data_IF_720715490046
#
_entry.id   IF_720715490046
#
_cell.length_a   1.000
_cell.length_b   1.000
_cell.length_c   1.000
_cell.angle_alpha   90.00
_cell.angle_beta   90.00
_cell.angle_gamma   90.00
#
_symmetry.space_group_name_H-M   'P 1'
#
loop_
_entity.id
_entity.type
_entity.pdbx_description
1 polymer ?
#
# COMPACT_ATOMS: atom_id res chain seq x y z
N UNK A 1 2.17 -5.90 -15.94
CA UNK A 1 1.47 -6.77 -15.39
C UNK A 1 1.95 -8.29 -15.20
N UNK A 2 2.38 -8.78 -16.32
CA UNK A 2 3.01 -9.92 -16.12
C UNK A 2 3.51 -10.40 -15.64
N UNK A 3 4.44 -10.17 -14.94
CA UNK A 3 4.68 -10.02 -13.10
C UNK A 3 3.76 -10.43 -11.89
N UNK A 4 2.98 -9.83 -12.06
CA UNK A 4 2.11 -9.71 -11.27
C UNK A 4 0.83 -11.37 -11.21
N UNK A 5 0.85 -11.67 -12.45
CA UNK A 5 0.11 -12.73 -12.86
C UNK A 5 0.87 -14.23 -12.28
N UNK A 6 2.09 -13.97 -12.16
CA UNK A 6 3.08 -15.13 -12.25
C UNK A 6 3.06 -15.29 -10.66
N UNK A 7 3.45 -14.10 -10.17
CA UNK A 7 3.45 -14.34 -8.18
C UNK A 7 1.89 -14.52 -7.80
N UNK A 8 0.57 -14.34 -8.31
CA UNK A 8 -0.52 -14.64 -8.14
C UNK A 8 -1.15 -16.27 -8.65
N UNK A 9 -0.79 -16.71 -9.25
CA UNK A 9 -0.64 -18.05 -9.64
C UNK A 9 -0.21 -18.70 -8.75
N UNK A 10 0.94 -18.55 -8.27
CA UNK A 10 1.65 -19.00 -6.94
C UNK A 10 0.71 -19.16 -5.86
N UNK A 11 0.22 -17.85 -5.44
CA UNK A 11 -1.42 -18.41 -4.18
C UNK A 11 -2.25 -18.91 -4.70
N UNK A 12 -2.50 -18.74 -6.21
CA UNK A 12 -3.74 -20.10 -6.39
C UNK A 12 -3.28 -21.62 -6.83
N UNK A 13 -2.06 -21.98 -6.47
CA UNK A 13 -1.70 -23.33 -6.95
C UNK A 13 -1.55 -24.44 -5.24
N UNK A 14 -1.86 -23.56 -4.41
CA UNK A 14 -3.11 -24.56 -3.58
C UNK A 14 -2.23 -25.66 -2.39
N UNK A 15 -1.18 -26.33 -3.55
CA UNK A 15 -1.12 -27.52 -2.87
C UNK A 15 0.30 -28.23 -2.05
N UNK A 16 1.40 -27.15 -2.02
CA UNK A 16 3.03 -27.28 -1.41
C UNK A 16 2.81 -26.09 -0.26
N UNK A 17 1.79 -25.00 -0.36
CA UNK A 17 2.14 -23.73 0.81
C UNK A 17 1.10 -24.17 1.81
N UNK A 18 0.02 -24.96 1.96
CA UNK A 18 -0.64 -25.50 2.71
C UNK A 18 -0.47 -26.80 3.67
N UNK A 19 0.47 -27.08 3.63
CA UNK A 19 0.94 -28.24 4.40
C UNK A 19 1.46 -27.97 5.38
N UNK A 20 0.21 -27.87 6.29
CA UNK A 20 0.53 -27.25 7.87
C UNK A 20 1.37 -28.50 8.78
N UNK A 21 2.58 -27.92 8.97
CA UNK A 21 2.91 -29.00 9.72
C UNK A 21 2.59 -29.36 11.37
N UNK A 22 1.87 -29.51 12.12
CA UNK A 22 2.19 -29.77 13.78
C UNK A 22 2.46 -28.30 14.59
N UNK A 23 3.95 -27.90 13.97
CA UNK A 23 4.84 -26.64 14.72
C UNK A 23 5.00 -25.72 14.59
N UNK A 24 4.11 -25.43 13.46
CA UNK A 24 4.25 -24.37 12.81
C UNK A 24 2.81 -23.08 13.30
N UNK A 25 3.56 -21.92 13.32
CA UNK A 25 3.08 -20.70 14.58
C UNK A 25 0.98 -20.34 13.51
N UNK A 26 0.72 -20.65 14.41
CA UNK A 26 -1.25 -20.79 14.18
C UNK A 26 -1.56 -18.88 12.70
N UNK A 27 -0.83 -18.23 13.47
CA UNK A 27 -0.79 -17.08 12.45
C UNK A 27 -0.64 -17.17 11.27
N UNK A 28 0.58 -17.84 11.17
CA UNK A 28 1.35 -18.12 9.53
C UNK A 28 0.11 -18.81 8.66
N UNK A 29 -0.62 -20.19 9.52
CA UNK A 29 -1.07 -21.03 8.97
C UNK A 29 -2.62 -19.92 8.39
N UNK A 30 -2.84 -19.02 9.41
CA UNK A 30 -3.96 -18.61 9.01
C UNK A 30 -4.11 -17.52 7.69
N UNK A 31 -2.36 -17.05 7.74
CA UNK A 31 -2.01 -16.73 6.65
C UNK A 31 -2.19 -17.16 5.23
N UNK A 32 -1.72 -18.53 5.47
CA UNK A 32 -1.45 -19.23 4.53
C UNK A 32 -2.67 -19.35 3.83
N UNK A 33 -4.10 -20.01 4.22
CA UNK A 33 -5.22 -20.37 4.47
C UNK A 33 -6.07 -18.79 3.70
N UNK A 34 -5.96 -17.88 4.02
CA UNK A 34 -6.15 -16.22 3.75
C UNK A 34 -5.36 -15.65 2.42
N UNK A 35 -4.59 -15.87 1.97
CA UNK A 35 -3.28 -15.63 0.90
C UNK A 35 -4.55 -16.18 -0.26
N UNK A 36 -4.80 -17.33 -0.57
CA UNK A 36 -5.25 -17.19 -1.80
C UNK A 36 -7.21 -16.44 -2.50
N UNK A 37 -7.23 -15.63 -1.12
CA UNK A 37 -8.62 -15.06 -1.33
C UNK A 37 -8.78 -13.64 -2.08
N UNK A 38 -9.26 -13.57 -2.69
CA UNK A 38 -9.14 -12.62 -3.69
C UNK A 38 -9.42 -11.12 -2.75
N UNK A 39 -9.65 -10.98 -1.65
CA UNK A 39 -9.13 -9.87 -0.58
C UNK A 39 -7.48 -9.81 -0.98
N UNK A 40 -7.00 -10.41 -0.75
CA UNK A 40 -5.33 -10.19 -0.68
C UNK A 40 -4.84 -11.04 -1.95
N UNK A 41 -5.17 -11.39 -2.91
CA UNK A 41 -4.71 -12.00 -4.60
C UNK A 41 -5.30 -11.31 -5.42
N UNK A 42 -6.08 -10.06 -4.77
CA UNK A 42 -6.75 -9.44 -6.70
C UNK A 42 -5.82 -8.47 -7.12
N UNK A 43 -6.15 -8.50 -8.61
CA UNK A 43 -5.27 -7.11 -8.88
C UNK A 43 -4.98 -5.74 -8.79
N UNK A 44 -6.64 -5.83 -8.44
CA UNK A 44 -6.97 -4.41 -7.93
C UNK A 44 -5.97 -3.72 -6.29
N UNK A 45 -5.78 -4.68 -5.28
CA UNK A 45 -5.26 -4.71 -4.05
C UNK A 45 -4.14 -3.96 -4.79
N UNK A 46 -2.97 -4.51 -5.70
CA UNK A 46 -2.00 -4.35 -6.31
C UNK A 46 -1.60 -2.94 -7.66
N UNK A 47 -2.83 -2.34 -7.83
CA UNK A 47 -2.83 -1.64 -9.03
C UNK A 47 -2.12 -0.42 -9.13
N UNK A 48 -1.78 0.16 -7.74
CA UNK A 48 -0.77 1.16 -7.35
C UNK A 48 0.30 1.07 -7.61
N UNK A 49 1.06 -0.25 -7.78
CA UNK A 49 2.38 -0.19 -8.38
C UNK A 49 2.46 -0.47 -9.54
N UNK A 50 1.23 -0.29 -10.50
CA UNK A 50 0.96 -0.36 -11.74
C UNK A 50 0.67 1.26 -12.40
N UNK A 51 1.13 2.02 -11.36
CA UNK A 51 0.26 3.25 -11.96
C UNK A 51 1.61 4.14 -12.91
N UNK A 52 2.97 4.22 -13.04
CA UNK A 52 3.64 4.48 -13.81
C UNK A 52 3.44 3.69 -15.35
N UNK A 53 2.85 2.23 -15.38
CA UNK A 53 2.65 1.66 -16.68
C UNK A 53 1.16 2.36 -17.24
N UNK A 54 -0.20 1.99 -16.29
CA UNK A 54 -0.98 2.73 -16.47
C UNK A 54 -1.29 4.32 -17.05
N UNK A 55 -0.33 5.31 -16.78
CA UNK A 55 -0.75 6.49 -16.89
C UNK A 55 0.75 7.21 -17.27
N UNK A 56 1.22 6.49 -17.91
CA UNK A 56 2.68 6.79 -18.37
C UNK A 56 2.80 8.32 -19.18
N UNK A 57 1.30 9.08 -19.16
CA UNK A 57 1.97 10.52 -20.02
C UNK A 57 1.49 11.44 -18.52
N UNK A 58 1.13 11.19 -17.65
CA UNK A 58 1.34 11.89 -16.27
C UNK A 58 2.40 12.40 -15.07
N UNK A 59 3.02 13.28 -14.86
CA UNK A 59 3.62 13.08 -14.01
C UNK A 59 4.03 12.94 -12.90
N UNK A 60 2.73 13.39 -12.10
CA UNK A 60 2.25 13.41 -10.55
C UNK A 60 0.94 12.52 -10.92
N UNK A 61 0.53 12.11 -9.85
CA UNK A 61 -1.08 11.13 -9.43
C UNK A 61 -1.51 11.59 -7.82
N UNK A 62 -2.15 12.05 -7.47
CA UNK A 62 -3.30 11.86 -6.18
C UNK A 62 -3.87 10.68 -6.03
N UNK A 63 -3.24 9.99 -5.39
CA UNK A 63 -4.09 8.42 -5.17
C UNK A 63 -4.95 8.56 -3.59
N UNK A 64 -6.25 8.14 -4.24
CA UNK A 64 -7.14 7.82 -2.76
C UNK A 64 -7.59 6.47 -2.71
N UNK A 65 -8.02 5.96 -1.74
CA UNK A 65 -8.32 4.96 -1.19
C UNK A 65 -10.03 5.14 -1.51
N UNK A 66 -11.18 4.25 -2.09
CA UNK A 66 -12.77 4.48 -1.97
C UNK A 66 -13.27 4.27 -0.70
N UNK A 67 -12.64 4.22 0.24
CA UNK A 67 -13.04 5.11 2.00
C UNK A 67 -12.66 5.97 2.68
N UNK A 68 -12.25 6.83 1.42
CA UNK A 68 -11.91 8.24 2.16
C UNK A 68 -12.92 9.47 2.00
N UNK A 69 -13.26 10.05 2.55
CA UNK A 69 -14.18 11.54 2.99
C UNK A 69 -13.23 12.78 2.62
N UNK A 70 -13.36 13.20 2.20
CA UNK A 70 -12.45 14.43 1.53
C UNK A 70 -13.39 15.54 2.27
N UNK A 71 -12.76 16.50 3.61
CA UNK A 71 -13.47 17.40 3.92
C UNK A 71 -13.20 19.00 3.80
N UNK A 72 -11.59 18.90 3.24
CA UNK A 72 -10.74 19.80 2.51
C UNK A 72 -10.39 19.76 1.00
N UNK A 73 -9.64 21.34 0.68
CA UNK A 73 -9.20 21.52 -0.48
C UNK A 73 -7.77 20.35 -0.40
N UNK A 74 -8.13 19.57 -1.86
CA UNK A 74 -7.00 19.01 -2.08
C UNK A 74 -5.79 19.88 -2.91
N UNK A 75 -5.95 20.79 -3.12
CA UNK A 75 -4.85 21.77 -4.00
C UNK A 75 -3.67 21.80 -3.08
N UNK A 76 -3.81 21.98 -1.76
CA UNK A 76 -2.44 21.73 -1.11
C UNK A 76 -1.81 20.70 -0.88
N UNK A 77 -1.96 18.99 -1.30
CA UNK A 77 -1.53 17.92 -1.45
C UNK A 77 -0.98 18.11 -2.63
N UNK A 78 -1.76 18.41 -4.07
CA UNK A 78 -0.93 19.37 -4.80
C UNK A 78 0.43 19.61 -5.28
N UNK A 79 0.34 20.30 -4.68
CA UNK A 79 1.81 21.58 -4.44
C UNK A 79 2.55 21.34 -3.20
N UNK A 80 2.56 20.05 -2.57
CA UNK A 80 3.60 19.61 -1.84
C UNK A 80 5.09 19.55 -2.23
N UNK A 81 6.14 19.73 -2.38
CA UNK A 81 7.14 19.65 -2.54
C UNK A 81 7.17 18.43 -2.00
N UNK A 82 7.75 17.38 -3.32
CA UNK A 82 8.33 16.36 -3.29
C UNK A 82 9.63 15.90 -2.84
N UNK A 83 10.81 16.97 -2.10
CA UNK A 83 11.93 17.03 -2.17
C UNK A 83 12.67 15.79 -2.80
N UNK A 84 12.50 15.56 -4.21
CA UNK A 84 12.92 14.54 -5.27
C UNK A 84 12.24 13.05 -4.64
N UNK A 85 11.37 13.16 -3.96
CA UNK A 85 10.75 11.41 -3.45
C UNK A 85 9.96 11.33 -4.50
N UNK A 86 9.12 9.56 -4.02
CA UNK A 86 8.72 9.37 -5.52
C UNK A 86 7.10 9.48 -4.69
N UNK A 87 7.12 9.10 -3.51
CA UNK A 87 5.64 9.00 -2.49
C UNK A 87 5.93 9.99 -1.57
N UNK A 88 4.93 11.24 -1.61
CA UNK A 88 3.91 11.68 -0.31
C UNK A 88 3.30 11.20 0.03
N UNK A 89 2.99 11.09 1.77
CA UNK A 89 2.58 9.77 2.95
C UNK A 89 2.75 10.15 4.16
N UNK A 90 1.04 10.34 4.84
CA UNK A 90 1.59 10.71 6.15
C UNK A 90 1.99 9.30 7.12
N UNK A 91 2.80 9.99 8.05
CA UNK A 91 3.43 9.02 8.93
C UNK A 91 2.38 8.17 9.91
N UNK A 92 2.42 7.66 10.26
CA UNK A 92 1.98 6.65 11.29
C UNK A 92 2.34 6.22 12.62
N UNK A 93 3.50 6.43 13.04
CA UNK A 93 3.78 6.80 14.10
C UNK A 93 4.28 8.07 15.09
N UNK A 94 3.99 9.31 14.10
CA UNK A 94 4.23 10.77 14.59
C UNK A 94 2.71 11.03 14.66
N UNK A 95 1.87 11.42 15.71
CA UNK A 95 0.41 11.70 15.74
C UNK A 95 0.21 11.83 17.72
N UNK A 96 -0.73 12.68 17.88
CA UNK A 96 -0.88 12.90 19.11
C UNK A 96 -2.28 12.24 19.25
N UNK A 97 -2.54 11.57 18.30
CA UNK A 97 -4.22 10.94 18.48
C UNK A 97 -4.04 9.33 19.15
N UNK A 98 -4.66 9.28 20.20
CA UNK A 98 -4.44 8.31 21.47
C UNK A 98 -5.47 6.80 20.84
N UNK A 99 -6.01 7.13 19.92
CA UNK A 99 -6.88 6.20 19.06
C UNK A 99 -6.30 5.38 17.66
N UNK A 100 -5.24 5.96 16.88
CA UNK A 100 -4.06 5.75 16.01
C UNK A 100 -3.10 5.39 17.09
N UNK A 101 -2.49 3.79 16.52
CA UNK A 101 -2.10 2.96 17.46
C UNK A 101 -0.91 3.46 16.17
N UNK A 102 0.69 4.07 16.81
CA UNK A 102 1.75 4.26 16.07
C UNK A 102 2.34 2.76 15.49
N UNK A 103 2.02 3.33 14.13
CA UNK A 103 2.67 1.83 13.53
C UNK A 103 3.89 2.13 12.84
N UNK A 104 5.20 1.03 13.00
CA UNK A 104 6.59 0.69 13.24
C UNK A 104 6.62 0.47 11.64
N UNK A 105 7.68 -0.41 11.44
CA UNK A 105 8.12 -1.51 10.39
C UNK A 105 8.30 -2.89 11.04
N UNK A 106 8.66 -2.97 12.52
CA UNK A 106 7.63 -4.03 13.15
C UNK A 106 6.77 -4.24 13.39
N UNK A 107 5.72 -3.37 13.18
CA UNK A 107 4.18 -3.98 13.03
C UNK A 107 3.54 -4.76 11.80
N UNK A 108 4.68 -4.33 10.78
CA UNK A 108 4.23 -4.93 9.48
C UNK A 108 5.05 -6.26 9.07
N UNK A 109 6.61 -5.81 9.46
CA UNK A 109 7.80 -6.64 8.82
C UNK A 109 8.09 -8.15 10.03
N UNK A 110 8.52 -8.98 9.80
CA UNK A 110 9.07 -10.13 10.63
C UNK A 110 10.29 -9.66 10.49
N UNK A 111 10.91 -9.37 11.93
CA UNK A 111 12.33 -9.15 12.49
C UNK A 111 13.48 -10.24 12.62
N UNK A 112 12.55 -11.52 13.07
CA UNK A 112 13.45 -12.48 13.44
C UNK A 112 14.44 -12.95 12.12
N UNK A 113 14.43 -12.90 11.11
CA UNK A 113 15.59 -12.98 9.93
C UNK A 113 16.11 -11.34 10.41
N UNK A 114 18.04 -11.62 9.94
CA UNK A 114 18.14 -10.02 9.70
C UNK A 114 17.65 -9.38 8.25
N UNK A 115 17.25 -8.56 8.27
CA UNK A 115 17.09 -7.53 7.56
C UNK A 115 18.00 -5.94 7.66
N UNK A 116 17.92 -5.37 6.24
CA UNK A 116 18.94 -4.28 6.82
C UNK A 116 17.77 -3.35 6.96
N UNK A 117 16.94 -3.52 7.79
CA UNK A 117 15.65 -2.31 7.81
C UNK A 117 16.07 -1.89 9.29
N UNK A 118 15.42 -0.73 9.59
CA UNK A 118 15.35 -0.74 11.02
C UNK A 118 14.04 -0.83 11.67
N UNK A 119 13.71 -1.75 12.52
CA UNK A 119 12.79 -2.25 13.34
C UNK A 119 11.68 -0.83 14.12
N UNK A 120 12.21 0.15 14.08
CA UNK A 120 12.06 1.19 14.69
C UNK A 120 11.48 2.04 13.70
N UNK A 121 11.80 2.53 12.60
CA UNK A 121 11.32 3.32 11.02
C UNK A 121 9.95 3.29 11.13
N UNK A 122 9.57 4.13 11.10
CA UNK A 122 8.35 4.93 11.19
C UNK A 122 7.89 4.51 10.12
N UNK A 123 6.35 3.48 10.10
CA UNK A 123 5.75 3.40 8.89
C UNK A 123 4.75 4.58 8.61
N UNK A 124 4.33 4.47 6.93
CA UNK A 124 3.45 5.32 6.71
C UNK A 124 1.70 4.55 6.07
N UNK A 125 0.68 5.60 6.05
CA UNK A 125 -0.24 5.08 5.41
C UNK A 125 -0.64 5.36 3.59
N UNK A 126 -0.91 3.70 3.84
CA UNK A 126 -1.75 3.85 1.97
C UNK A 126 -2.42 4.14 1.62
N UNK A 127 -3.31 5.06 2.21
CA UNK A 127 -4.86 5.69 2.02
C UNK A 127 -5.06 6.64 1.23
N UNK A 128 -3.88 7.42 1.68
CA UNK A 128 -3.83 8.45 0.84
C UNK A 128 -2.35 8.56 0.29
N UNK A 129 -1.87 8.82 -1.17
CA UNK A 129 -0.55 9.18 -1.47
C UNK A 129 -0.76 10.28 -2.79
N UNK A 130 0.52 10.57 -2.91
CA UNK A 130 1.05 11.54 -3.84
C UNK A 130 1.71 10.94 -4.31
N UNK A 131 1.88 10.33 -5.67
CA UNK A 131 2.79 10.03 -6.69
C UNK A 131 3.17 10.88 -7.22
N UNK A 132 4.83 11.01 -7.68
CA UNK A 132 5.46 11.63 -8.95
C UNK A 132 5.99 10.65 -9.65
N UNK A 133 5.11 10.49 -10.43
CA UNK A 133 5.44 9.34 -11.99
C UNK A 133 6.52 9.30 -12.34
N UNK A 134 6.95 10.63 -12.61
CA UNK A 134 8.26 11.41 -13.65
C UNK A 134 9.32 10.63 -12.37
N UNK A 135 9.44 11.03 -11.49
CA UNK A 135 10.51 10.17 -10.22
C UNK A 135 10.10 9.19 -9.96
N UNK A 136 9.26 8.53 -10.30
CA UNK A 136 9.33 6.74 -9.87
C UNK A 136 9.76 6.18 -11.23
N UNK A 137 9.51 6.46 -12.72
CA UNK A 137 9.79 5.77 -13.51
C UNK A 137 11.48 5.69 -13.92
N UNK A 138 12.17 6.53 -13.14
CA UNK A 138 13.57 6.73 -12.67
C UNK A 138 14.09 5.73 -11.90
N UNK A 139 12.93 4.69 -10.98
CA UNK A 139 13.70 4.10 -9.95
C UNK A 139 13.13 2.51 -10.55
N UNK A 140 13.99 1.77 -8.94
CA UNK A 140 13.31 0.13 -9.35
C UNK A 140 12.35 -0.17 -8.38
N UNK A 141 11.66 0.74 -7.90
CA UNK A 141 10.57 0.84 -6.76
C UNK A 141 9.57 -0.61 -7.27
N UNK A 142 9.23 -0.32 -8.36
CA UNK A 142 7.96 -1.61 -8.94
C UNK A 142 8.81 -2.80 -9.23
N UNK A 143 10.13 -2.94 -9.41
CA UNK A 143 10.58 -4.17 -9.43
C UNK A 143 11.32 -4.54 -8.25
N UNK A 144 11.42 -4.08 -7.43
CA UNK A 144 11.75 -4.23 -5.84
C UNK A 144 10.78 -4.71 -5.47
N UNK A 145 9.17 -4.21 -5.15
CA UNK A 145 7.95 -4.64 -4.96
C UNK A 145 7.58 -5.87 -5.42
N UNK A 146 7.87 -6.23 -6.57
CA UNK A 146 7.38 -7.62 -7.13
C UNK A 146 8.30 -8.82 -6.29
N UNK A 147 9.87 -7.94 -6.71
CA UNK A 147 10.85 -8.81 -5.92
C UNK A 147 10.75 -9.66 -4.54
N UNK A 148 10.47 -8.65 -3.82
CA UNK A 148 9.87 -8.46 -2.12
C UNK A 148 8.72 -9.85 -1.94
N UNK A 149 7.96 -9.55 -3.08
CA UNK A 149 6.73 -10.33 -2.73
C UNK A 149 7.07 -11.70 -3.54
N UNK A 150 7.73 -12.19 -4.03
CA UNK A 150 8.03 -13.41 -4.38
C UNK A 150 9.01 -13.89 -3.59
N UNK A 151 9.55 -13.27 -2.88
CA UNK A 151 10.70 -13.70 -1.17
C UNK A 151 9.65 -14.24 -0.67
N UNK A 152 8.42 -13.23 -0.21
CA UNK A 152 7.74 -13.77 0.69
C UNK A 152 7.42 -14.88 0.34
N UNK A 153 6.95 -15.37 -0.46
CA UNK A 153 5.83 -16.57 -1.05
C UNK A 153 6.85 -17.56 -0.78
N UNK A 154 8.18 -17.97 -1.52
CA UNK A 154 9.09 -18.72 -0.96
C UNK A 154 9.50 -19.07 0.35
N UNK A 155 9.28 -17.96 1.46
CA UNK A 155 9.60 -17.96 2.71
C UNK A 155 8.46 -18.14 3.43
N UNK A 156 6.80 -18.88 2.97
CA UNK A 156 6.17 -19.66 3.28
C UNK A 156 5.25 -18.21 3.90
N UNK A 157 5.40 -16.83 3.24
CA UNK A 157 5.25 -15.96 4.15
C UNK A 157 5.13 -15.57 5.19
N UNK A 158 6.31 -16.21 5.82
CA UNK A 158 7.36 -15.90 7.03
C UNK A 158 7.83 -14.69 7.16
N UNK A 159 8.24 -13.44 6.10
CA UNK A 159 8.37 -12.25 5.93
C UNK A 159 7.36 -11.42 6.49
N UNK A 160 5.82 -11.47 5.89
CA UNK A 160 5.14 -10.78 6.58
C UNK A 160 3.80 -11.65 6.11
N UNK A 161 2.39 -11.27 6.95
CA UNK A 161 2.00 -12.32 6.43
C UNK A 161 0.69 -12.04 5.16
N UNK A 162 0.33 -10.76 4.86
CA UNK A 162 -0.82 -10.47 3.80
C UNK A 162 -0.38 -8.83 3.75
N UNK A 163 -1.38 -8.63 3.02
CA UNK A 163 -1.80 -6.92 2.38
C UNK A 163 -0.63 -6.54 1.63
N UNK A 164 -0.85 -5.07 0.89
CA UNK A 164 0.23 -4.68 0.00
C UNK A 164 1.01 -3.96 0.27
N UNK A 165 0.56 -3.52 1.79
CA UNK A 165 1.42 -2.34 2.83
C UNK A 165 2.87 -2.69 2.83
N UNK A 166 3.13 -3.74 3.46
CA UNK A 166 4.42 -4.54 3.88
C UNK A 166 5.39 -4.23 2.50
N UNK A 167 5.01 -5.28 1.37
CA UNK A 167 6.12 -4.87 0.13
C UNK A 167 6.42 -3.52 -0.38
N UNK A 168 5.24 -2.22 -0.14
CA UNK A 168 5.09 -1.12 -0.44
C UNK A 168 6.63 -0.32 0.56
N UNK A 169 6.22 -0.77 1.61
CA UNK A 169 7.02 -0.03 2.87
C UNK A 169 8.48 -0.46 2.61
N UNK A 170 8.86 -1.74 1.88
CA UNK A 170 10.34 -2.19 1.65
C UNK A 170 10.50 -1.57 0.17
N UNK A 171 10.03 -1.45 -0.67
CA UNK A 171 10.09 -1.00 -1.94
C UNK A 171 10.50 0.48 -2.09
N UNK A 172 9.49 1.16 -1.44
CA UNK A 172 9.51 2.90 -1.08
C UNK A 172 10.27 2.77 -0.05
N UNK A 173 11.45 2.30 0.36
CA UNK A 173 12.36 2.64 1.67
C UNK A 173 13.39 3.84 0.87
N UNK A 174 13.47 4.74 1.91
CA UNK A 174 14.27 6.03 1.13
C UNK A 174 14.02 6.91 -0.04
N UNK A 175 12.14 6.59 -0.58
CA UNK A 175 11.67 7.41 -1.36
C UNK A 175 10.45 8.17 -1.21
N UNK A 176 10.39 7.97 0.21
CA UNK A 176 8.76 8.60 0.75
C UNK A 176 9.60 9.94 1.09
N UNK A 177 8.56 10.80 0.89
CA UNK A 177 8.34 12.43 1.47
C UNK A 177 7.29 12.24 2.65
N UNK A 178 7.74 12.75 3.82
CA UNK A 178 6.31 12.57 5.15
C UNK A 178 5.74 14.13 4.79
N UNK A 179 4.41 13.89 4.61
CA UNK A 179 3.32 15.26 4.70
C UNK A 179 2.53 15.06 5.55
N UNK A 180 1.80 16.21 5.61
CA UNK A 180 1.21 16.72 7.06
C UNK A 180 -0.63 16.43 6.54
N UNK A 181 -0.84 15.13 7.54
CA UNK A 181 -2.22 14.95 6.98
C UNK A 181 -3.57 15.84 6.61
N UNK A 182 -2.67 17.48 6.68
CA UNK A 182 -3.41 18.47 5.76
C UNK A 182 -5.55 18.08 6.14
N UNK A 183 -5.44 18.06 7.28
CA UNK A 183 -7.16 17.52 7.83
C UNK A 183 -7.86 16.44 7.75
N UNK A 184 -6.65 15.69 6.82
CA UNK A 184 -7.12 14.20 6.38
C UNK A 184 -7.67 13.45 7.68
N UNK A 185 -8.48 12.77 7.97
CA UNK A 185 -8.97 12.13 9.82
C UNK A 185 -8.47 10.60 9.18
N UNK A 186 -7.98 9.73 9.45
CA UNK A 186 -7.61 8.61 8.98
C UNK A 186 -8.76 7.93 10.54
N UNK A 187 -10.15 8.21 9.83
CA UNK A 187 -10.82 7.53 10.45
C UNK A 187 -10.51 5.99 11.39
N UNK A 188 -10.21 5.60 12.68
CA UNK A 188 -10.04 4.70 13.10
C UNK A 188 -11.48 3.66 13.15
N UNK A 189 -12.43 3.42 12.55
CA UNK A 189 -13.44 2.71 12.52
C UNK A 189 -14.47 3.24 13.53
N UNK A 190 -14.72 3.79 14.50
CA UNK A 190 -15.25 4.45 15.65
C UNK A 190 -15.81 5.75 16.08
N UNK A 191 -15.96 6.75 15.15
CA UNK A 191 -16.28 7.94 14.72
C UNK A 191 -17.00 8.27 13.29
N UNK A 192 -18.51 8.28 12.97
CA UNK A 192 -18.55 9.14 11.80
C UNK A 192 -18.76 10.68 12.51
N UNK A 193 -17.70 11.16 11.20
CA UNK A 193 -17.80 13.00 10.90
C UNK A 193 -19.39 13.52 10.73
N UNK A 194 -19.45 14.19 12.08
CA UNK A 194 -20.86 15.06 11.61
C UNK A 194 -20.57 16.46 10.42
N UNK A 195 -21.57 16.01 9.28
CA UNK A 195 -21.99 16.87 7.87
C UNK A 195 -21.81 18.12 7.96
N UNK A 196 -20.81 18.66 7.38
CA UNK A 196 -20.24 20.24 6.39
C UNK A 196 -20.59 19.99 5.15
N UNK A 197 -20.86 20.76 4.32
CA UNK A 197 -21.37 20.54 3.17
C UNK A 197 -20.36 20.38 2.06
N UNK A 198 -20.47 19.82 1.46
CA UNK A 198 -19.72 18.79 -0.13
C UNK A 198 -19.24 19.73 -1.05
N UNK A 199 -18.06 20.26 -1.17
CA UNK A 199 -17.63 20.91 -2.57
C UNK A 199 -17.28 20.02 -3.76
N UNK A 200 -18.36 20.26 -4.54
CA UNK A 200 -18.03 19.21 -5.63
C UNK A 200 -16.28 19.74 -6.34
N UNK A 201 -15.57 19.06 -6.19
CA UNK A 201 -14.14 18.97 -6.83
C UNK A 201 -14.07 17.73 -7.76
N UNK A 202 -13.88 17.98 -9.02
CA UNK A 202 -13.53 17.11 -10.16
C UNK A 202 -12.66 16.37 -10.29
N UNK A 203 -12.08 15.44 -9.28
CA UNK A 203 -11.53 14.35 -9.15
C UNK A 203 -11.05 13.50 -10.07
N UNK A 204 -10.14 12.97 -10.74
CA UNK A 204 -9.88 11.34 -11.33
C UNK A 204 -10.53 10.23 -10.24
N UNK A 205 -11.46 9.75 -10.60
CA UNK A 205 -12.10 8.56 -10.13
C UNK A 205 -12.19 8.22 -11.03
N UNK A 206 -11.36 7.01 -10.71
CA UNK A 206 -11.16 5.56 -11.60
C UNK A 206 -11.64 4.64 -10.51
N UNK A 207 -13.37 4.46 -11.26
CA UNK A 207 -14.41 3.96 -10.25
C UNK A 207 -13.81 2.44 -11.10
N UNK A 208 -14.20 1.51 -9.68
CA UNK A 208 -13.48 0.60 -10.04
C UNK A 208 -13.90 -0.92 -10.92
N UNK A 209 -15.29 0.29 -11.48
CA UNK A 209 -16.20 -0.48 -12.55
C UNK A 209 -15.25 -0.19 -13.62
N UNK A 210 -14.95 1.32 -14.30
CA UNK A 210 -14.47 1.62 -15.58
C UNK A 210 -13.01 1.02 -16.13
N UNK A 211 -12.15 0.65 -14.92
CA UNK A 211 -11.34 -0.28 -14.89
C UNK A 211 -11.95 -1.76 -15.45
N UNK A 212 -12.73 -2.56 -14.75
CA UNK A 212 -13.37 -3.95 -15.35
C UNK A 212 -14.07 -3.63 -16.69
N UNK A 213 -14.49 -2.84 -16.92
CA UNK A 213 -15.10 -2.45 -17.98
C UNK A 213 -13.99 -2.64 -19.58
N UNK A 214 -12.86 -1.92 -19.24
CA UNK A 214 -11.85 -1.99 -20.63
C UNK A 214 -11.74 -0.62 -21.14
N UNK A 215 -12.52 0.55 -20.70
CA UNK A 215 -12.87 1.87 -21.15
C UNK A 215 -11.74 2.75 -21.18
N UNK A 216 -10.44 2.33 -20.48
CA UNK A 216 -9.05 3.08 -20.68
C UNK A 216 -8.05 2.08 -21.38
#
# INVERSE_FOLDING_TARGET
>A
MEKDQRVRSQFRSGSSVIAASKSENPVVVAAKLQAPSPKYNSLMNHIRNHLPELFPSLNKVVFLDDDIVIQTDLLPLWDIDMDGKVNGAVETCRGEDKFVMSKKFKSYLNFSKPRNFDPEECAWAYGMNVFDLAAWSKTNISSTYYHWLDENLKSDLSLWQLGTLPPGLIAFHGHVQTIDPFGICLVSDTKRPQASPMLKVQLLFISMEELSLGLI
#
